data_IF_185086384469
#
_entry.id   IF_185086384469
#
_cell.length_a   1.000
_cell.length_b   1.000
_cell.length_c   1.000
_cell.angle_alpha   90.00
_cell.angle_beta   90.00
_cell.angle_gamma   90.00
#
_symmetry.space_group_name_H-M   'P 1'
#
loop_
_entity.id
_entity.type
_entity.pdbx_description
1 polymer ?
#
# COMPACT_ATOMS: atom_id res chain seq x y z
N UNK A 1 34.91 -50.29 -3.87
CA UNK A 1 35.35 -48.96 -4.26
C UNK A 1 33.58 -47.96 -4.07
N UNK A 2 33.72 -47.25 -4.01
CA UNK A 2 33.24 -46.24 -3.69
C UNK A 2 32.85 -45.18 -1.92
N UNK A 3 33.99 -44.15 -1.24
CA UNK A 3 33.25 -43.54 -0.45
C UNK A 3 31.93 -43.24 -0.23
N UNK A 4 31.79 -43.03 1.36
CA UNK A 4 30.94 -41.45 1.37
C UNK A 4 30.97 -40.58 1.48
N UNK A 5 30.95 -39.63 1.18
CA UNK A 5 31.18 -38.31 1.19
C UNK A 5 30.54 -37.09 2.65
N UNK A 6 31.67 -37.25 3.74
CA UNK A 6 31.23 -36.32 4.67
C UNK A 6 31.01 -35.22 4.20
N UNK A 7 29.69 -34.28 5.18
CA UNK A 7 29.84 -33.34 5.27
C UNK A 7 30.37 -32.47 6.34
N UNK A 8 31.28 -31.98 6.62
CA UNK A 8 31.60 -31.21 7.35
C UNK A 8 30.76 -30.15 7.72
N UNK A 9 31.46 -29.44 9.33
CA UNK A 9 30.24 -28.47 9.73
C UNK A 9 30.56 -27.18 8.98
N UNK A 10 29.24 -26.36 8.57
CA UNK A 10 29.03 -24.92 8.05
C UNK A 10 29.84 -24.23 8.88
N UNK A 11 30.42 -23.60 9.00
CA UNK A 11 31.04 -22.88 9.61
C UNK A 11 29.78 -21.47 10.16
N UNK A 12 29.39 -21.24 11.05
CA UNK A 12 28.68 -20.48 11.28
C UNK A 12 29.43 -18.55 11.27
N UNK A 13 29.55 -18.27 9.88
CA UNK A 13 29.30 -16.50 9.59
C UNK A 13 28.93 -16.05 10.26
N UNK A 14 28.32 -15.92 11.24
CA UNK A 14 27.74 -14.63 12.21
C UNK A 14 28.05 -13.06 11.53
N UNK A 15 27.77 -13.13 10.32
CA UNK A 15 28.05 -11.38 10.06
C UNK A 15 26.06 -11.01 9.80
N UNK A 16 25.87 -9.75 10.85
CA UNK A 16 24.87 -9.05 11.24
C UNK A 16 23.83 -9.13 9.83
N UNK A 17 22.81 -9.66 10.15
CA UNK A 17 21.87 -9.20 8.86
C UNK A 17 21.42 -8.09 9.50
N UNK A 18 21.75 -7.17 8.80
CA UNK A 18 20.88 -6.00 9.26
C UNK A 18 19.74 -5.46 9.01
N UNK A 19 18.26 -6.20 10.07
CA UNK A 19 17.04 -5.80 9.66
C UNK A 19 17.53 -4.02 9.71
N UNK A 20 16.77 -3.23 8.40
CA UNK A 20 16.91 -2.14 8.99
C UNK A 20 15.18 -1.78 9.62
N UNK A 21 15.11 -1.86 11.04
CA UNK A 21 13.75 -1.20 12.09
C UNK A 21 14.14 -0.02 11.99
N UNK A 22 13.54 0.95 11.21
CA UNK A 22 13.31 2.51 11.21
C UNK A 22 12.43 2.42 12.43
N UNK A 23 12.10 2.21 13.82
CA UNK A 23 12.02 2.48 14.56
C UNK A 23 11.27 4.26 14.51
N UNK A 24 9.76 4.36 14.76
CA UNK A 24 9.69 5.93 14.70
C UNK A 24 9.44 6.50 16.23
N UNK A 25 10.43 6.38 16.95
CA UNK A 25 10.37 6.95 18.28
C UNK A 25 11.87 7.75 18.51
N UNK A 26 12.14 8.90 17.71
CA UNK A 26 12.79 10.01 18.01
C UNK A 26 12.37 10.87 17.47
N UNK A 27 11.46 11.55 18.20
CA UNK A 27 11.21 13.26 18.01
C UNK A 27 11.11 13.55 19.96
N UNK A 28 12.05 13.00 19.89
CA UNK A 28 13.06 13.97 21.19
C UNK A 28 14.07 15.07 21.16
N UNK A 29 13.52 16.54 20.79
CA UNK A 29 14.70 17.33 21.00
C UNK A 29 15.60 17.46 22.09
N UNK A 30 16.62 16.55 21.38
CA UNK A 30 17.55 16.78 22.06
C UNK A 30 19.14 18.16 21.76
N UNK A 31 19.04 18.69 22.30
CA UNK A 31 20.09 20.38 22.04
C UNK A 31 21.03 19.30 21.92
N UNK A 32 21.81 19.21 20.95
CA UNK A 32 23.21 18.53 20.66
C UNK A 32 23.88 20.01 19.64
N UNK A 33 24.82 20.78 20.29
CA UNK A 33 26.22 21.20 19.53
C UNK A 33 27.02 20.49 19.14
N UNK A 34 27.54 20.71 17.92
CA UNK A 34 28.50 20.30 17.43
C UNK A 34 29.02 18.89 17.12
N UNK A 35 28.98 18.49 15.89
CA UNK A 35 29.96 17.16 14.69
C UNK A 35 31.01 17.95 14.46
N UNK A 36 32.42 17.57 15.07
CA UNK A 36 33.48 18.03 14.12
C UNK A 36 33.78 17.82 12.53
N UNK A 37 34.28 18.58 11.82
CA UNK A 37 34.47 18.49 9.76
C UNK A 37 33.29 18.64 9.36
N UNK A 38 31.61 18.86 9.95
CA UNK A 38 30.73 18.83 8.67
C UNK A 38 30.87 20.55 8.63
N UNK A 39 31.38 20.84 7.16
CA UNK A 39 31.01 22.45 6.67
C UNK A 39 29.61 23.16 6.98
N UNK A 40 29.68 23.75 8.20
CA UNK A 40 28.06 24.35 8.93
C UNK A 40 28.20 25.20 7.73
N UNK A 41 27.13 24.72 6.61
CA UNK A 41 26.25 26.02 5.74
C UNK A 41 25.69 26.28 6.87
N UNK A 42 26.03 27.61 7.11
CA UNK A 42 25.33 28.57 7.30
C UNK A 42 23.41 28.48 7.07
N UNK A 43 22.34 28.59 8.00
CA UNK A 43 21.72 28.52 8.35
C UNK A 43 21.38 29.57 6.81
N UNK A 44 20.39 29.29 6.00
CA UNK A 44 20.09 30.43 5.02
C UNK A 44 19.67 32.00 5.80
N UNK A 45 19.85 33.05 5.44
CA UNK A 45 20.00 34.40 6.34
C UNK A 45 18.31 34.63 6.25
N UNK A 46 17.82 33.73 6.72
CA UNK A 46 16.03 34.33 6.62
C UNK A 46 16.05 35.77 7.14
N UNK A 47 15.93 36.64 6.51
CA UNK A 47 15.50 37.84 7.16
C UNK A 47 13.87 36.86 7.63
N UNK A 48 13.48 37.39 8.47
CA UNK A 48 12.07 37.13 9.37
C UNK A 48 11.03 38.57 9.27
N UNK A 49 11.79 39.27 8.59
CA UNK A 49 11.03 40.88 8.60
C UNK A 49 10.49 40.74 6.92
N UNK A 50 11.17 39.99 5.80
CA UNK A 50 10.86 39.98 5.15
C UNK A 50 9.37 39.48 4.60
N UNK A 51 8.71 40.34 3.69
CA UNK A 51 6.93 40.20 3.56
C UNK A 51 7.32 38.48 3.34
N UNK A 52 6.22 37.45 3.73
CA UNK A 52 6.21 36.15 2.79
C UNK A 52 5.61 36.68 1.40
N UNK A 53 6.32 35.97 0.33
CA UNK A 53 5.89 36.29 -0.82
C UNK A 53 4.50 36.25 -0.75
N UNK A 54 3.24 36.63 -1.31
CA UNK A 54 1.91 36.50 -1.54
C UNK A 54 1.96 35.46 -2.75
N UNK A 55 2.24 34.51 -2.15
CA UNK A 55 1.41 33.03 -3.07
C UNK A 55 0.21 33.24 -4.21
N UNK A 56 0.24 33.41 -5.05
CA UNK A 56 -0.71 32.81 -6.15
C UNK A 56 -1.50 32.24 -5.59
N UNK A 57 -3.31 32.52 -5.89
CA UNK A 57 -4.58 31.97 -5.28
C UNK A 57 -4.31 30.56 -6.06
N UNK A 58 -4.46 29.49 -5.30
CA UNK A 58 -4.31 28.26 -5.45
C UNK A 58 -5.06 27.63 -6.74
N UNK A 59 -4.53 26.88 -7.81
CA UNK A 59 -5.37 26.75 -9.29
C UNK A 59 -6.90 26.23 -8.47
N UNK A 60 -7.72 26.65 -9.12
CA UNK A 60 -9.76 25.85 -9.40
C UNK A 60 -9.42 24.82 -9.59
N UNK A 61 -8.48 23.98 -9.76
CA UNK A 61 -8.08 22.59 -10.43
C UNK A 61 -7.07 21.75 -10.08
N UNK A 62 -6.65 20.80 -10.50
CA UNK A 62 -5.69 20.22 -10.20
C UNK A 62 -5.53 19.29 -11.43
N UNK A 63 -4.57 19.11 -12.90
CA UNK A 63 -4.49 18.11 -13.59
C UNK A 63 -3.27 16.73 -13.57
N UNK A 64 -3.22 16.79 -12.17
CA UNK A 64 -2.08 15.94 -11.99
C UNK A 64 -2.73 14.68 -10.94
N UNK A 65 -3.65 14.54 -10.69
CA UNK A 65 -4.58 13.80 -9.62
C UNK A 65 -5.70 14.13 -9.39
N UNK A 66 -6.91 13.29 -9.34
CA UNK A 66 -8.05 13.47 -8.72
C UNK A 66 -8.06 13.21 -7.24
N UNK A 67 -6.82 12.49 -6.53
CA UNK A 67 -6.84 12.65 -4.92
C UNK A 67 -6.73 14.09 -4.49
N UNK A 68 -6.07 15.24 -5.42
CA UNK A 68 -5.77 16.79 -4.80
C UNK A 68 -6.90 17.33 -4.46
N UNK A 69 -8.79 16.39 -5.52
CA UNK A 69 -9.57 17.25 -4.86
C UNK A 69 -9.92 16.98 -3.49
N UNK A 70 -11.12 18.43 -3.35
CA UNK A 70 -12.22 18.61 -1.68
C UNK A 70 -13.16 17.50 -1.97
N UNK A 71 -13.26 17.21 -0.32
CA UNK A 71 -14.49 16.35 -0.44
C UNK A 71 -15.70 16.88 -0.96
N UNK A 72 -16.79 16.38 -1.58
CA UNK A 72 -17.69 16.52 -1.54
C UNK A 72 -18.74 17.04 -0.38
N UNK A 73 -19.34 18.09 -0.93
CA UNK A 73 -20.49 18.89 -0.43
C UNK A 73 -21.48 17.81 0.90
N UNK A 74 -21.61 16.41 -0.06
CA UNK A 74 -22.97 15.79 0.60
C UNK A 74 -22.04 14.90 1.53
N UNK A 75 -20.91 14.18 1.18
CA UNK A 75 -20.04 13.71 2.43
C UNK A 75 -19.58 14.77 3.27
N UNK A 76 -19.48 16.07 3.29
CA UNK A 76 -19.06 16.89 4.89
C UNK A 76 -20.31 16.98 5.23
N UNK A 77 -21.69 17.12 4.77
CA UNK A 77 -22.84 17.09 5.68
C UNK A 77 -23.19 15.72 6.24
N UNK A 78 -22.61 14.38 5.65
CA UNK A 78 -23.12 13.07 6.29
C UNK A 78 -22.32 12.96 7.29
N UNK A 79 -20.54 13.77 7.24
CA UNK A 79 -19.63 13.57 8.06
C UNK A 79 -20.33 14.36 9.64
N UNK A 80 -20.48 15.38 9.21
CA UNK A 80 -21.05 16.57 10.53
C UNK A 80 -22.66 15.50 11.03
N UNK A 81 -23.48 15.31 10.44
CA UNK A 81 -24.54 14.15 10.71
C UNK A 81 -24.16 13.38 12.04
N UNK A 82 -23.01 12.47 11.14
CA UNK A 82 -22.25 11.34 12.18
C UNK A 82 -21.70 11.91 13.39
N UNK A 83 -21.27 13.14 13.46
CA UNK A 83 -20.37 13.17 14.49
C UNK A 83 -21.54 14.18 15.85
N UNK A 84 -22.84 13.52 15.27
CA UNK A 84 -23.78 13.86 16.60
C UNK A 84 -24.25 13.05 17.60
N UNK A 85 -24.10 12.91 18.91
CA UNK A 85 -24.22 11.77 19.87
C UNK A 85 -22.78 10.94 19.90
N UNK A 86 -23.29 9.37 20.20
CA UNK A 86 -21.88 7.93 20.13
C UNK A 86 -22.60 7.31 19.62
N UNK A 87 -21.32 6.47 18.73
CA UNK A 87 -21.73 5.08 18.39
C UNK A 87 -20.69 4.41 18.41
N UNK A 88 -21.57 2.96 17.93
CA UNK A 88 -20.39 1.81 18.64
C UNK A 88 -18.98 1.99 17.39
N UNK A 89 -18.22 0.91 18.13
CA UNK A 89 -16.68 1.16 17.33
C UNK A 89 -16.97 0.26 16.13
N UNK A 90 -15.51 -0.29 15.62
CA UNK A 90 -15.40 -1.53 14.49
C UNK A 90 -16.45 -2.04 13.90
N UNK A 91 -17.35 -0.73 13.38
CA UNK A 91 -18.19 -1.21 12.24
C UNK A 91 -19.78 -1.69 12.96
N UNK A 92 -20.15 -1.31 13.74
CA UNK A 92 -21.07 -1.86 14.69
C UNK A 92 -22.18 -0.92 15.00
N UNK A 93 -21.95 0.26 14.23
CA UNK A 93 -22.67 1.40 13.82
C UNK A 93 -24.16 1.52 12.78
N UNK A 94 -24.94 2.11 12.90
CA UNK A 94 -26.12 2.45 12.17
C UNK A 94 -25.79 3.19 10.83
N UNK A 95 -24.94 3.91 10.76
CA UNK A 95 -23.85 4.52 9.62
C UNK A 95 -23.33 3.34 8.59
N UNK A 96 -22.71 2.41 9.45
CA UNK A 96 -22.06 1.26 8.58
C UNK A 96 -23.34 0.46 8.28
N UNK A 97 -24.20 0.02 8.57
CA UNK A 97 -25.15 -0.63 8.66
C UNK A 97 -25.53 -0.32 7.15
N UNK A 98 -26.16 0.93 7.13
CA UNK A 98 -27.07 1.78 5.77
C UNK A 98 -25.72 1.72 4.78
N UNK A 99 -24.53 2.00 5.03
CA UNK A 99 -23.36 2.54 3.69
C UNK A 99 -23.54 0.67 3.09
N UNK A 100 -23.43 -0.25 4.28
CA UNK A 100 -23.49 -1.35 3.48
C UNK A 100 -24.85 -2.17 3.02
N UNK A 101 -25.30 -1.64 3.44
CA UNK A 101 -27.61 -1.99 2.63
C UNK A 101 -27.13 -1.19 1.36
N UNK A 102 -26.80 0.33 1.12
CA UNK A 102 -26.93 1.00 0.29
C UNK A 102 -25.97 0.13 -1.31
N UNK A 103 -24.99 -0.33 -1.08
CA UNK A 103 -24.27 -1.31 -1.52
C UNK A 103 -24.50 -2.28 -1.83
N UNK A 104 -25.63 -3.19 -1.90
CA UNK A 104 -25.93 -4.23 -2.06
C UNK A 104 -26.80 -3.73 -3.03
N UNK A 105 -27.83 -2.70 -2.35
CA UNK A 105 -28.64 -2.33 -3.63
C UNK A 105 -28.30 -2.38 -4.97
N UNK A 106 -26.75 -1.30 -4.62
CA UNK A 106 -26.10 -0.96 -5.46
C UNK A 106 -25.78 -1.92 -6.83
N UNK A 107 -25.35 -3.18 -6.35
CA UNK A 107 -24.74 -4.23 -6.55
C UNK A 107 -25.48 -5.18 -7.16
N UNK A 108 -26.61 -5.00 -6.94
CA UNK A 108 -28.30 -6.06 -7.29
C UNK A 108 -27.54 -7.39 -6.74
N UNK A 109 -26.93 -7.70 -5.48
CA UNK A 109 -26.28 -8.78 -4.87
C UNK A 109 -26.07 -9.25 -3.52
N UNK A 110 -25.99 -10.26 -3.06
CA UNK A 110 -25.75 -10.09 -1.25
C UNK A 110 -24.28 -10.08 -1.60
N UNK A 111 -23.40 -8.70 -1.83
CA UNK A 111 -22.38 -8.58 -1.40
C UNK A 111 -22.15 -8.54 0.34
N UNK A 112 -20.59 -8.74 0.83
CA UNK A 112 -20.30 -8.56 1.92
C UNK A 112 -19.07 -7.31 1.59
N UNK A 113 -19.40 -5.92 2.41
CA UNK A 113 -18.16 -5.24 2.23
C UNK A 113 -17.93 -4.60 3.46
N UNK A 114 -16.34 -4.06 3.71
CA UNK A 114 -15.85 -3.90 4.68
C UNK A 114 -14.86 -2.77 4.35
N UNK A 115 -15.01 -1.55 5.42
CA UNK A 115 -13.92 -0.18 4.94
C UNK A 115 -12.98 -0.32 5.03
N UNK A 116 -11.70 0.01 4.46
CA UNK A 116 -10.71 0.11 4.28
C UNK A 116 -10.02 2.14 4.58
N UNK A 117 -9.41 2.34 5.39
CA UNK A 117 -8.78 3.52 4.88
C UNK A 117 -8.40 4.28 3.55
N UNK A 118 -8.16 3.48 3.11
CA UNK A 118 -7.29 3.60 1.69
C UNK A 118 -7.16 2.40 0.67
N UNK A 119 -7.40 3.13 -0.90
CA UNK A 119 -6.73 1.63 -1.87
C UNK A 119 -5.87 0.65 -1.69
N UNK A 120 -4.89 1.20 -1.16
CA UNK A 120 -3.50 0.37 -1.16
C UNK A 120 -4.07 -0.74 0.18
N UNK A 121 -4.57 -0.33 1.28
CA UNK A 121 -5.12 -1.52 1.92
C UNK A 121 -6.15 -1.84 1.97
N UNK A 122 -7.44 -1.57 1.10
CA UNK A 122 -8.19 -2.43 0.40
C UNK A 122 -7.98 -3.42 -0.67
N UNK A 123 -6.51 -3.10 -1.42
CA UNK A 123 -6.37 -4.06 -2.16
C UNK A 123 -5.30 -5.02 -1.44
N UNK A 124 -4.76 -4.84 -0.49
CA UNK A 124 -3.73 -5.75 0.24
C UNK A 124 -5.16 -6.75 1.31
N UNK A 125 -5.96 -6.47 2.01
CA UNK A 125 -7.20 -7.64 2.49
C UNK A 125 -7.89 -7.70 1.16
N UNK A 126 -8.08 -7.50 0.22
CA UNK A 126 -8.61 -8.11 -0.83
C UNK A 126 -8.33 -9.04 -1.50
N UNK A 127 -6.89 -8.82 -1.76
CA UNK A 127 -5.78 -10.32 -2.60
C UNK A 127 -5.67 -10.69 -1.37
N UNK A 128 -5.74 -10.77 -0.07
CA UNK A 128 -4.96 -11.55 1.18
C UNK A 128 -6.17 -12.48 1.26
N UNK A 129 -7.84 -11.92 1.27
CA UNK A 129 -8.89 -13.16 1.66
C UNK A 129 -8.94 -14.19 0.24
N UNK A 130 -8.36 -13.55 -0.93
CA UNK A 130 -8.68 -14.66 -1.85
C UNK A 130 -7.07 -15.74 -2.20
N UNK A 131 -5.95 -15.48 -1.79
CA UNK A 131 -4.79 -16.15 -1.79
C UNK A 131 -4.60 -16.97 -0.60
N UNK A 132 -4.21 -18.09 -1.11
CA UNK A 132 -3.33 -18.93 -0.73
C UNK A 132 -1.52 -18.77 -0.52
N UNK A 133 -0.82 -19.42 0.34
CA UNK A 133 0.43 -18.72 0.69
C UNK A 133 1.27 -18.95 -0.87
N UNK A 134 1.14 -20.51 -2.07
CA UNK A 134 1.87 -20.83 -2.71
C UNK A 134 0.93 -20.20 -3.91
N UNK A 135 0.15 -19.10 -3.69
CA UNK A 135 -0.75 -18.90 -5.45
C UNK A 135 -0.07 -17.48 -5.62
N UNK A 136 -0.13 -17.03 -7.01
CA UNK A 136 0.45 -15.60 -7.77
C UNK A 136 -0.96 -15.06 -8.22
N UNK A 137 -0.99 -13.74 -8.07
CA UNK A 137 -1.41 -12.46 -8.59
C UNK A 137 -1.07 -12.60 -10.22
N UNK A 138 -1.77 -12.59 -10.94
CA UNK A 138 -1.44 -12.40 -12.09
C UNK A 138 -1.87 -10.85 -12.50
N UNK A 139 -1.23 -9.49 -12.66
CA UNK A 139 -1.71 -8.32 -12.88
C UNK A 139 -1.05 -7.89 -14.15
N UNK A 140 -1.05 -6.43 -14.98
CA UNK A 140 -0.80 -5.90 -15.64
C UNK A 140 0.46 -5.07 -14.98
N UNK A 141 1.36 -5.39 -16.03
CA UNK A 141 2.66 -4.40 -15.33
C UNK A 141 2.53 -2.88 -14.53
N UNK A 142 1.38 -2.29 -15.36
CA UNK A 142 1.05 -1.14 -15.42
C UNK A 142 0.60 -0.91 -13.84
N UNK A 143 -0.42 -2.10 -13.25
CA UNK A 143 -1.32 -1.61 -12.20
C UNK A 143 -0.77 -1.54 -11.12
N UNK A 144 -1.64 -0.50 -10.17
CA UNK A 144 -1.20 0.00 -9.41
C UNK A 144 -1.17 -0.40 -8.11
N UNK A 145 -0.90 -1.85 -8.10
CA UNK A 145 -0.51 -2.90 -7.07
C UNK A 145 1.03 -2.98 -7.13
N UNK A 146 1.57 -2.57 -8.45
CA UNK A 146 2.95 -3.40 -8.97
C UNK A 146 3.39 -1.54 -8.55
N UNK A 147 3.04 -0.98 -8.91
CA UNK A 147 3.92 0.58 -9.50
C UNK A 147 3.95 1.38 -7.96
N UNK A 148 2.52 1.59 -7.06
CA UNK A 148 2.38 3.07 -6.47
C UNK A 148 2.17 2.29 -5.32
N UNK A 149 2.30 0.96 -4.90
CA UNK A 149 1.63 0.99 -3.62
C UNK A 149 2.88 0.22 -2.46
N UNK A 150 4.26 0.60 -3.14
CA UNK A 150 5.55 0.01 -2.29
C UNK A 150 5.82 -0.98 -1.90
N UNK A 151 5.44 -2.16 -2.57
CA UNK A 151 5.19 -3.53 -2.41
C UNK A 151 4.67 -4.00 -2.08
N UNK A 152 3.82 -3.05 -0.69
CA UNK A 152 2.46 -3.39 -0.17
C UNK A 152 1.70 -5.03 -0.41
N UNK A 153 1.04 -5.13 -0.99
CA UNK A 153 0.86 -6.36 -1.78
C UNK A 153 2.03 -7.47 -1.92
N UNK A 154 2.84 -7.72 -1.99
CA UNK A 154 3.72 -8.80 -1.65
C UNK A 154 4.08 -9.02 -0.17
N UNK A 155 4.27 -7.52 0.06
CA UNK A 155 4.70 -8.00 1.69
C UNK A 155 3.54 -8.52 2.88
N UNK A 156 2.43 -8.11 2.68
CA UNK A 156 1.45 -8.69 3.22
C UNK A 156 1.41 -9.69 2.69
N UNK A 157 0.31 -10.77 1.68
CA UNK A 157 0.05 -11.60 1.44
C UNK A 157 0.98 -12.44 1.20
N UNK A 158 2.63 -12.63 1.29
CA UNK A 158 3.26 -13.49 1.01
C UNK A 158 3.36 -14.01 -0.50
N UNK A 159 2.53 -13.55 -1.40
CA UNK A 159 2.33 -14.11 -2.68
C UNK A 159 3.30 -13.31 -3.38
N UNK A 160 3.50 -14.10 -4.64
CA UNK A 160 4.10 -13.55 -6.07
C UNK A 160 3.16 -12.89 -7.04
N UNK A 161 3.45 -11.79 -6.83
CA UNK A 161 3.42 -10.94 -8.31
C UNK A 161 3.64 -11.00 -9.28
N UNK A 162 3.05 -11.29 -10.62
CA UNK A 162 3.69 -11.51 -11.67
C UNK A 162 3.11 -10.26 -12.68
N UNK A 163 3.80 -9.55 -13.13
CA UNK A 163 3.68 -8.58 -14.00
C UNK A 163 3.24 -8.96 -15.58
N UNK A 164 2.74 -8.66 -15.86
CA UNK A 164 2.56 -9.08 -17.45
C UNK A 164 2.86 -7.91 -18.42
N UNK A 165 3.32 -7.53 -19.26
CA UNK A 165 3.21 -6.46 -20.30
C UNK A 165 2.02 -6.05 -20.99
N UNK A 166 1.72 -5.04 -21.24
CA UNK A 166 0.06 -4.61 -21.47
C UNK A 166 0.71 -3.13 -22.43
N UNK A 167 0.20 -3.32 -23.62
CA UNK A 167 0.22 -1.73 -24.48
C UNK A 167 -0.94 -1.14 -23.58
N UNK A 168 -2.29 -1.16 -23.27
CA UNK A 168 -3.28 -0.27 -22.84
C UNK A 168 -3.59 -0.51 -21.64
N UNK A 169 -3.23 -1.31 -20.52
CA UNK A 169 -3.51 -1.40 -19.55
C UNK A 169 -4.35 -2.67 -19.26
N UNK A 170 -4.38 -2.92 -20.00
CA UNK A 170 -6.12 -4.60 -19.78
C UNK A 170 -5.49 -5.82 -20.27
N UNK A 171 -5.47 -6.97 -19.13
CA UNK A 171 -4.89 -8.39 -19.48
C UNK A 171 -6.56 -8.91 -20.21
N UNK A 172 -5.89 -9.48 -21.18
CA UNK A 172 -6.29 -10.16 -21.99
C UNK A 172 -6.62 -11.88 -22.49
N UNK A 173 -7.13 -12.83 -22.35
CA UNK A 173 -7.09 -14.38 -22.44
C UNK A 173 -5.95 -15.04 -22.63
N UNK A 174 -4.92 -14.31 -24.09
CA UNK A 174 -4.12 -14.70 -24.76
C UNK A 174 -3.28 -14.44 -23.81
N UNK A 175 -3.48 -13.03 -23.12
CA UNK A 175 -1.92 -12.27 -22.26
C UNK A 175 -1.72 -13.49 -21.16
N UNK A 176 -2.84 -14.40 -20.85
CA UNK A 176 -2.89 -15.23 -19.61
C UNK A 176 -2.65 -16.46 -19.84
N UNK A 177 -2.81 -16.81 -21.00
CA UNK A 177 -2.62 -18.29 -21.93
C UNK A 177 -1.19 -19.05 -21.49
N UNK A 178 -0.12 -18.36 -21.23
CA UNK A 178 1.00 -18.87 -21.10
C UNK A 178 1.15 -18.96 -19.36
N UNK A 179 0.51 -18.72 -18.24
CA UNK A 179 0.59 -18.80 -17.18
C UNK A 179 0.00 -20.05 -16.86
N UNK A 180 -1.32 -19.72 -17.28
CA UNK A 180 -2.16 -20.56 -16.28
C UNK A 180 -1.96 -22.22 -17.15
N UNK A 181 -1.39 -22.33 -17.98
CA UNK A 181 -0.80 -23.89 -18.32
C UNK A 181 0.09 -24.44 -17.57
N UNK A 182 0.84 -24.01 -16.78
CA UNK A 182 1.12 -24.43 -15.33
C UNK A 182 0.54 -25.23 -13.80
N UNK A 183 -1.32 -24.63 -14.17
CA UNK A 183 -1.98 -25.10 -13.08
C UNK A 183 -1.64 -26.21 -12.96
N UNK A 184 -1.91 -27.01 -11.46
CA UNK A 184 -1.84 -27.83 -10.71
C UNK A 184 0.13 -28.31 -10.85
N UNK A 185 1.13 -27.68 -11.20
CA UNK A 185 2.28 -27.81 -10.95
C UNK A 185 2.80 -27.16 -9.52
N UNK A 186 4.01 -28.19 -8.73
CA UNK A 186 4.25 -28.15 -7.44
C UNK A 186 5.34 -27.26 -7.48
N UNK A 187 6.11 -26.86 -9.11
CA UNK A 187 7.31 -26.51 -9.04
C UNK A 187 6.97 -24.78 -9.74
N UNK A 188 5.19 -24.57 -9.43
CA UNK A 188 5.34 -23.25 -9.76
C UNK A 188 4.68 -22.30 -9.02
N UNK A 189 4.94 -21.23 -8.78
CA UNK A 189 3.51 -20.53 -8.06
C UNK A 189 2.26 -20.63 -8.97
N UNK A 190 1.01 -20.91 -7.92
CA UNK A 190 -0.20 -21.04 -8.49
C UNK A 190 -1.26 -19.61 -9.12
N UNK A 191 -1.43 -19.45 -10.01
CA UNK A 191 -2.26 -18.40 -10.41
C UNK A 191 -3.71 -18.80 -9.49
N UNK A 192 -3.91 -17.37 -8.89
CA UNK A 192 -5.42 -17.24 -7.81
C UNK A 192 -6.42 -17.51 -8.90
#
# INVERSE_FOLDING_TARGET
MHHPMSFGPVGADDGPVRAAVATTDRWRREDSTTVPGRPTVPAPDVDVRRPMPILPPPPVGSFVSDNAAGVSPEVMEALAAANVGTAMAYGDDDWTRRAQARLREVFDAPVRSYFCWGGTGANVVGLASVLRPWQAVLTAASAHIVVDECGAPARFTGSTIVPIPTDDGRLSPDLLAPWVQWQGSEHHPQPA
#
